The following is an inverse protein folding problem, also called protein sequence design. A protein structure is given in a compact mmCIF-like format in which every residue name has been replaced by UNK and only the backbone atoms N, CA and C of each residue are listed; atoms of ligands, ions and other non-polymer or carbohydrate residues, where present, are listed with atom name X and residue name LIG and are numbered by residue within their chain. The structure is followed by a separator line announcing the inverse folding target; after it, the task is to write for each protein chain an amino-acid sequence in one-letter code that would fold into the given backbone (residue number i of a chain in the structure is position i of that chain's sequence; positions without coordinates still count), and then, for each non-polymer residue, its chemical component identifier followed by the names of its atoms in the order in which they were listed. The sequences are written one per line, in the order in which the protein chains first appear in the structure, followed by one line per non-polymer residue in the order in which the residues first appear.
data_IF_557693529683
#
_entry.id   IF_557693529683
#
_cell.length_a   1.000
_cell.length_b   1.000
_cell.length_c   1.000
_cell.angle_alpha   90.00
_cell.angle_beta   90.00
_cell.angle_gamma   90.00
#
_symmetry.space_group_name_H-M   'P 1'
#
loop_
_entity.id
_entity.type
_entity.pdbx_description
1 polymer ?
#
# COMPACT_ATOMS: atom_id res chain seq x y z
N UNK A 1 -69.12 -27.68 27.70
CA UNK A 1 -68.16 -28.55 27.68
C UNK A 1 -67.19 -28.02 26.46
N UNK A 2 -67.38 -27.87 25.49
CA UNK A 2 -66.43 -27.19 24.48
C UNK A 2 -65.88 -26.03 24.47
N UNK A 3 -66.67 -25.02 24.94
CA UNK A 3 -66.14 -23.52 25.56
C UNK A 3 -64.74 -23.47 26.34
N UNK A 4 -65.24 -24.67 27.51
CA UNK A 4 -64.06 -24.30 28.50
C UNK A 4 -62.63 -25.10 28.02
N UNK A 5 -62.82 -26.04 27.08
CA UNK A 5 -61.44 -26.84 26.36
C UNK A 5 -60.75 -25.59 25.52
N UNK A 6 -61.47 -24.82 24.76
CA UNK A 6 -60.92 -23.50 24.13
C UNK A 6 -60.16 -23.00 24.58
N UNK A 7 -60.57 -22.33 25.82
CA UNK A 7 -59.87 -21.59 27.33
C UNK A 7 -58.67 -21.82 27.65
N UNK A 8 -58.64 -23.18 27.78
CA UNK A 8 -57.41 -24.16 28.22
C UNK A 8 -56.48 -24.24 27.11
N UNK A 9 -56.69 -24.48 26.30
CA UNK A 9 -56.27 -24.43 24.87
C UNK A 9 -55.05 -22.95 24.88
N UNK A 10 -56.18 -22.00 24.37
CA UNK A 10 -55.09 -20.70 24.73
C UNK A 10 -54.13 -20.31 25.36
N UNK A 11 -54.62 -20.65 26.94
CA UNK A 11 -54.00 -20.73 27.94
C UNK A 11 -52.65 -21.54 27.94
N UNK A 12 -52.81 -22.54 27.24
CA UNK A 12 -51.53 -23.72 27.21
C UNK A 12 -50.73 -22.97 25.86
N UNK A 13 -51.29 -22.10 25.07
CA UNK A 13 -50.03 -21.42 23.90
C UNK A 13 -49.77 -20.08 24.07
N UNK A 14 -50.58 -19.59 25.56
CA UNK A 14 -50.09 -18.41 25.68
C UNK A 14 -48.90 -18.61 26.70
N UNK A 15 -48.98 -19.81 27.34
CA UNK A 15 -47.72 -20.59 28.37
C UNK A 15 -46.63 -20.93 27.75
N UNK A 16 -46.66 -21.15 25.99
CA UNK A 16 -45.43 -21.36 25.30
C UNK A 16 -44.52 -20.55 24.89
N UNK A 17 -45.06 -19.37 24.40
CA UNK A 17 -44.95 -18.36 24.23
C UNK A 17 -44.04 -17.26 25.27
N UNK A 18 -44.07 -17.44 26.30
CA UNK A 18 -43.72 -16.74 27.57
C UNK A 18 -41.73 -17.52 27.63
N UNK A 19 -41.59 -18.55 26.95
CA UNK A 19 -40.60 -19.33 27.24
C UNK A 19 -39.84 -18.05 25.75
N UNK A 20 -39.33 -16.62 26.14
CA UNK A 20 -38.71 -15.99 25.80
C UNK A 20 -37.45 -16.66 26.20
N UNK A 21 -36.92 -17.55 25.17
CA UNK A 21 -34.84 -17.86 25.28
C UNK A 21 -34.39 -15.94 25.10
N UNK A 22 -34.08 -15.47 26.32
CA UNK A 22 -33.23 -14.65 26.05
C UNK A 22 -31.95 -15.30 26.18
N UNK A 23 -31.54 -16.34 25.67
CA UNK A 23 -30.16 -16.27 25.73
C UNK A 23 -29.17 -14.41 25.11
N UNK A 24 -29.45 -13.86 26.23
CA UNK A 24 -28.82 -12.47 26.17
C UNK A 24 -27.45 -13.59 25.90
N UNK A 25 -26.83 -12.99 24.70
CA UNK A 25 -25.67 -13.50 23.93
C UNK A 25 -24.57 -12.57 25.08
N UNK A 26 -24.65 -13.03 26.38
CA UNK A 26 -23.44 -11.97 27.38
C UNK A 26 -22.41 -11.70 26.37
N UNK A 27 -21.83 -10.65 25.67
CA UNK A 27 -20.74 -10.41 25.86
C UNK A 27 -19.99 -10.64 26.61
N UNK A 28 -18.95 -11.58 26.54
CA UNK A 28 -17.82 -11.76 27.27
C UNK A 28 -16.64 -11.24 26.90
N UNK A 29 -16.44 -10.04 27.39
CA UNK A 29 -15.28 -9.80 26.78
C UNK A 29 -13.82 -10.45 26.82
N UNK A 30 -13.13 -11.04 25.43
CA UNK A 30 -12.21 -11.55 25.64
C UNK A 30 -10.78 -11.36 26.46
N UNK A 31 -10.39 -12.34 27.39
CA UNK A 31 -9.26 -12.06 28.20
C UNK A 31 -8.21 -12.50 27.34
N UNK A 32 -7.46 -11.30 27.05
CA UNK A 32 -5.86 -11.72 26.47
C UNK A 32 -4.85 -11.13 27.88
N UNK A 33 -3.55 -12.22 27.73
CA UNK A 33 -2.88 -11.94 28.89
C UNK A 33 -1.64 -10.76 28.01
N UNK A 34 -1.40 -10.04 28.81
CA UNK A 34 0.20 -9.09 28.53
C UNK A 34 1.58 -9.78 28.02
N UNK A 35 2.45 -9.65 27.25
CA UNK A 35 3.33 -9.80 26.65
C UNK A 35 4.32 -9.86 27.57
N UNK A 36 4.83 -11.10 28.17
CA UNK A 36 5.89 -11.34 29.41
C UNK A 36 7.19 -10.69 28.94
N UNK A 37 7.35 -11.25 28.08
CA UNK A 37 9.28 -10.79 27.63
C UNK A 37 9.42 -10.09 26.04
N UNK A 38 10.42 -9.09 25.77
CA UNK A 38 10.51 -9.00 24.79
C UNK A 38 12.01 -9.74 24.56
N UNK A 39 12.09 -10.51 23.47
CA UNK A 39 13.10 -11.03 23.34
C UNK A 39 14.77 -10.52 22.26
N UNK A 40 13.75 -9.93 21.60
CA UNK A 40 14.71 -9.00 20.06
C UNK A 40 14.06 -8.06 19.96
N UNK A 41 15.06 -6.94 19.44
CA UNK A 41 16.27 -6.85 19.68
C UNK A 41 16.31 -6.47 21.26
N UNK A 42 18.26 -7.15 21.54
CA UNK A 42 18.29 -6.76 23.33
C UNK A 42 18.26 -5.58 23.75
N UNK A 43 18.51 -5.64 24.84
CA UNK A 43 17.55 -4.14 25.48
C UNK A 43 18.80 -3.12 25.10
N UNK A 44 19.76 -3.22 24.75
CA UNK A 44 20.66 -2.02 24.13
C UNK A 44 21.25 -2.18 22.56
N UNK A 45 20.40 -2.43 22.34
CA UNK A 45 21.01 -3.15 20.66
C UNK A 45 20.97 -1.55 19.51
N UNK A 46 21.60 -0.48 19.67
CA UNK A 46 21.45 -0.08 18.44
C UNK A 46 21.70 -0.47 16.93
N UNK A 47 20.67 0.47 16.85
CA UNK A 47 20.42 -0.12 14.61
C UNK A 47 21.15 1.29 14.22
N UNK A 48 21.95 1.10 13.30
CA UNK A 48 22.73 2.16 12.65
C UNK A 48 21.88 1.74 11.07
N UNK A 49 21.16 2.42 10.72
CA UNK A 49 20.40 2.50 9.37
C UNK A 49 21.42 3.05 8.24
N UNK A 50 20.56 1.88 7.26
CA UNK A 50 21.15 1.87 5.92
C UNK A 50 20.10 2.26 5.04
N UNK A 51 20.84 3.31 3.75
CA UNK A 51 19.66 3.63 2.62
C UNK A 51 19.26 2.20 1.88
N UNK A 52 18.62 1.38 2.74
CA UNK A 52 17.78 0.41 1.68
C UNK A 52 16.35 0.11 1.83
N UNK A 53 15.41 -0.15 0.67
CA UNK A 53 14.28 -0.32 0.51
C UNK A 53 13.89 -1.46 1.68
N UNK A 54 14.78 -2.47 1.35
CA UNK A 54 14.72 -3.93 1.98
C UNK A 54 15.29 -3.97 3.22
N UNK A 55 16.38 -3.29 4.08
CA UNK A 55 17.04 -3.41 5.20
C UNK A 55 16.21 -3.58 6.37
N UNK A 56 16.32 -3.96 7.61
CA UNK A 56 15.36 -4.42 8.45
C UNK A 56 15.65 -5.08 9.80
N UNK A 57 14.98 -4.38 11.18
CA UNK A 57 15.39 -5.01 11.97
C UNK A 57 14.18 -6.11 12.45
N UNK A 58 14.79 -7.18 13.27
CA UNK A 58 13.66 -8.04 13.69
C UNK A 58 13.41 -7.82 15.62
N UNK A 59 12.24 -7.92 15.60
CA UNK A 59 11.37 -7.84 16.62
C UNK A 59 10.84 -8.67 17.54
N UNK A 60 10.87 -9.86 18.41
CA UNK A 60 10.19 -10.83 18.34
C UNK A 60 10.26 -10.78 20.09
N UNK A 61 9.09 -11.11 20.82
CA UNK A 61 8.34 -11.75 21.99
C UNK A 61 8.11 -12.99 22.12
N UNK A 62 7.94 -13.04 23.62
CA UNK A 62 6.71 -14.48 24.23
C UNK A 62 5.37 -13.92 23.68
N UNK A 63 5.08 -15.11 23.18
CA UNK A 63 3.33 -15.06 22.79
C UNK A 63 2.28 -14.77 24.38
N UNK A 64 1.73 -13.76 23.40
CA UNK A 64 0.16 -13.83 24.52
C UNK A 64 -0.76 -14.70 24.59
N UNK A 65 -1.74 -15.12 25.45
CA UNK A 65 -2.87 -15.72 25.12
C UNK A 65 -3.70 -15.42 25.51
N UNK A 66 -5.30 -16.06 24.86
CA UNK A 66 -6.14 -15.78 24.82
C UNK A 66 -7.43 -16.94 25.88
N UNK A 67 -8.01 -16.39 26.34
CA UNK A 67 -8.90 -17.34 27.03
C UNK A 67 -9.48 -18.05 26.40
N UNK A 68 -10.30 -17.35 25.49
CA UNK A 68 -11.16 -17.99 23.98
C UNK A 68 -10.55 -19.31 23.29
N UNK A 69 -8.96 -19.28 22.92
CA UNK A 69 -8.21 -20.04 22.36
C UNK A 69 -8.10 -19.55 21.01
N UNK A 70 -7.86 -18.26 20.82
CA UNK A 70 -7.76 -17.56 19.43
C UNK A 70 -6.39 -16.86 19.53
N UNK A 71 -5.71 -16.69 18.70
CA UNK A 71 -4.52 -16.27 18.63
C UNK A 71 -4.55 -14.33 19.02
N UNK A 72 -4.05 -13.56 19.62
CA UNK A 72 -4.06 -12.35 19.53
C UNK A 72 -3.44 -11.76 18.60
N UNK A 73 -3.91 -10.35 18.25
CA UNK A 73 -2.59 -9.55 17.16
C UNK A 73 -1.82 -8.61 18.13
N UNK A 74 -0.72 -8.33 17.29
CA UNK A 74 0.34 -7.68 18.41
C UNK A 74 0.55 -6.39 17.21
N UNK A 75 0.64 -5.11 18.14
CA UNK A 75 1.41 -4.19 17.27
C UNK A 75 2.89 -3.89 18.75
N UNK A 76 3.63 -3.00 17.40
CA UNK A 76 4.42 -2.70 18.45
C UNK A 76 4.74 -1.44 18.08
N UNK A 77 4.90 -1.01 19.49
CA UNK A 77 4.99 0.66 19.79
C UNK A 77 6.24 1.41 20.32
N UNK A 78 6.56 2.75 19.72
CA UNK A 78 7.93 3.37 19.97
C UNK A 78 7.60 4.69 20.51
N UNK A 79 8.22 5.09 21.58
CA UNK A 79 7.95 6.31 22.15
C UNK A 79 9.34 6.76 22.71
N UNK A 80 9.16 8.39 23.08
CA UNK A 80 10.57 9.14 23.57
C UNK A 80 10.47 8.29 25.13
N UNK A 81 12.35 8.32 25.38
CA UNK A 81 12.86 7.38 26.15
C UNK A 81 12.25 7.72 27.48
N UNK A 82 11.46 8.93 27.62
CA UNK A 82 10.47 9.49 29.39
C UNK A 82 9.14 8.58 29.00
N UNK A 83 8.66 8.25 27.70
CA UNK A 83 7.55 8.07 27.32
C UNK A 83 6.61 6.91 28.57
N UNK A 84 5.44 7.14 28.19
CA UNK A 84 4.40 6.13 28.96
C UNK A 84 3.73 4.74 27.55
N UNK A 85 4.12 5.17 26.20
CA UNK A 85 3.15 4.34 25.75
C UNK A 85 1.49 4.83 25.97
N UNK A 86 1.20 6.06 26.21
CA UNK A 86 -0.35 6.35 25.97
C UNK A 86 -0.54 7.43 25.00
N UNK A 87 0.55 7.80 24.26
CA UNK A 87 0.40 8.55 22.86
C UNK A 87 1.76 8.32 22.32
N UNK A 88 1.82 7.10 21.80
CA UNK A 88 3.26 6.69 20.95
C UNK A 88 3.83 7.39 19.98
N UNK A 89 4.86 7.84 20.12
CA UNK A 89 5.59 8.10 18.47
C UNK A 89 4.70 7.40 17.01
N UNK A 90 4.90 6.59 17.08
CA UNK A 90 4.53 5.41 16.65
C UNK A 90 3.65 3.89 16.85
N UNK A 91 3.20 3.57 15.83
CA UNK A 91 2.60 2.14 16.15
C UNK A 91 2.85 1.50 14.44
N UNK A 92 3.54 0.21 14.71
CA UNK A 92 3.32 -1.03 13.86
C UNK A 92 2.98 -1.95 14.13
N UNK A 93 2.09 -2.45 13.01
CA UNK A 93 1.19 -4.05 13.45
C UNK A 93 2.40 -5.14 12.92
N UNK A 94 2.59 -6.19 14.19
CA UNK A 94 3.74 -7.52 13.93
C UNK A 94 3.36 -7.73 12.37
N UNK A 95 4.03 -9.23 12.02
CA UNK A 95 4.32 -9.33 10.86
C UNK A 95 2.86 -10.31 10.25
N UNK A 96 2.75 -10.34 9.24
CA UNK A 96 1.06 -11.16 8.63
C UNK A 96 -0.10 -10.29 9.67
N UNK A 97 -0.06 -9.25 9.22
CA UNK A 97 -1.29 -7.85 9.72
C UNK A 97 -1.76 -8.42 11.42
N UNK A 98 -0.56 -8.15 12.05
CA UNK A 98 -0.59 -8.08 13.37
C UNK A 98 -0.70 -9.80 13.83
N UNK A 99 -0.41 -11.06 13.43
CA UNK A 99 -1.18 -12.16 13.35
C UNK A 99 0.08 -12.96 14.39
N UNK A 100 1.43 -12.19 13.84
CA UNK A 100 2.75 -12.86 14.48
C UNK A 100 3.29 -12.60 15.90
N UNK A 101 3.88 -12.95 16.29
CA UNK A 101 4.51 -12.89 17.89
C UNK A 101 6.09 -12.11 17.94
N UNK A 102 6.11 -11.50 16.37
CA UNK A 102 7.62 -11.12 15.97
C UNK A 102 7.31 -10.02 14.65
N UNK A 103 8.16 -9.04 14.45
CA UNK A 103 7.73 -7.83 13.24
C UNK A 103 8.94 -7.24 12.89
N UNK A 104 8.70 -7.85 11.40
CA UNK A 104 10.19 -7.50 10.61
C UNK A 104 10.28 -5.71 10.22
N UNK A 105 10.72 -4.66 11.08
CA UNK A 105 10.65 -3.56 10.80
C UNK A 105 11.70 -2.77 9.90
N UNK A 106 11.23 -2.64 8.94
CA UNK A 106 12.22 -1.84 8.21
C UNK A 106 13.36 -0.56 8.74
N UNK A 107 14.44 -0.53 7.95
CA UNK A 107 15.28 0.97 8.47
C UNK A 107 14.23 1.65 8.00
N UNK A 108 13.25 1.89 7.19
CA UNK A 108 12.49 3.43 6.80
C UNK A 108 11.70 3.45 7.79
N UNK A 109 11.14 2.56 8.54
CA UNK A 109 10.06 2.61 9.76
C UNK A 109 10.44 3.23 10.72
N UNK A 110 11.82 2.56 11.23
CA UNK A 110 12.95 3.25 11.95
C UNK A 110 13.50 4.72 11.90
N UNK A 111 13.53 4.70 10.79
CA UNK A 111 14.13 6.33 10.40
C UNK A 111 13.01 7.32 10.51
N UNK A 112 11.44 6.87 10.35
CA UNK A 112 10.80 7.45 10.46
C UNK A 112 10.51 8.10 12.17
N UNK A 113 10.27 6.75 13.06
CA UNK A 113 10.58 6.07 14.49
C UNK A 113 11.53 7.74 15.36
N UNK A 114 12.37 7.74 14.32
CA UNK A 114 13.70 9.02 15.38
C UNK A 114 13.13 9.82 14.68
N UNK A 115 12.59 9.97 13.49
CA UNK A 115 12.79 11.42 13.43
C UNK A 115 11.51 12.09 13.98
N UNK A 116 10.07 11.43 14.28
CA UNK A 116 9.47 11.64 15.40
C UNK A 116 9.50 11.79 16.68
N UNK A 117 11.11 11.24 17.24
CA UNK A 117 11.58 11.53 18.39
C UNK A 117 12.66 12.88 18.16
N UNK A 118 12.44 13.51 17.35
CA UNK A 118 13.29 14.26 17.50
C UNK A 118 15.11 14.31 17.20
N UNK A 119 14.94 12.97 16.50
CA UNK A 119 16.55 13.07 15.73
C UNK A 119 16.98 13.43 15.07
N UNK A 120 18.23 14.29 14.79
CA UNK A 120 18.30 14.92 13.03
C UNK A 120 19.51 13.84 12.64
N UNK A 121 19.31 14.36 11.18
CA UNK A 121 19.67 13.58 10.49
C UNK A 121 21.12 12.49 10.09
N UNK A 122 21.68 11.74 10.36
CA UNK A 122 23.25 11.09 10.75
C UNK A 122 23.49 11.49 12.23
N UNK A 123 22.38 11.75 13.30
CA UNK A 123 22.91 11.94 14.40
C UNK A 123 22.26 10.10 15.24
N UNK A 124 22.48 10.05 16.58
CA UNK A 124 22.07 8.92 17.09
C UNK A 124 21.09 9.23 18.38
N UNK A 125 20.39 9.11 18.04
CA UNK A 125 19.66 8.89 19.51
C UNK A 125 18.65 7.91 20.19
N UNK A 126 18.60 7.95 21.36
CA UNK A 126 17.26 6.84 21.92
C UNK A 126 16.11 6.66 21.72
N UNK A 127 15.07 5.57 21.30
CA UNK A 127 13.58 5.30 21.92
C UNK A 127 13.47 3.77 22.11
N UNK A 128 12.41 4.49 23.18
CA UNK A 128 11.83 3.17 24.04
C UNK A 128 10.82 2.55 22.90
N UNK A 129 11.06 1.27 22.90
CA UNK A 129 9.91 0.33 22.50
C UNK A 129 8.80 -0.74 23.11
N UNK A 130 7.61 -1.14 23.14
CA UNK A 130 6.76 -2.10 23.71
C UNK A 130 5.95 -3.28 22.84
N UNK A 131 5.66 -3.40 23.06
CA UNK A 131 4.31 -4.79 22.71
C UNK A 131 2.62 -4.44 23.41
N UNK A 132 1.74 -4.46 22.32
CA UNK A 132 0.71 -4.64 23.02
C UNK A 132 -0.46 -6.13 22.27
N UNK A 133 -0.66 -6.36 23.21
CA UNK A 133 -1.70 -8.01 22.42
C UNK A 133 -2.80 -7.53 22.45
N UNK A 134 -3.84 -7.57 21.73
CA UNK A 134 -5.30 -7.27 21.55
C UNK A 134 -6.17 -8.48 21.11
N UNK A 135 -7.16 -8.37 21.80
CA UNK A 135 -8.51 -9.36 21.20
C UNK A 135 -9.43 -8.68 20.86
N UNK A 136 -10.02 -8.36 20.09
CA UNK A 136 -11.25 -7.48 19.52
C UNK A 136 -11.20 -6.17 20.25
N UNK A 137 -12.14 -5.51 21.37
CA UNK A 137 -11.67 -4.29 22.02
C UNK A 137 -10.74 -4.28 23.27
N UNK A 138 -10.15 -5.47 23.51
CA UNK A 138 -9.50 -5.96 24.83
C UNK A 138 -8.02 -5.56 24.56
N UNK A 139 -7.44 -4.99 25.31
CA UNK A 139 -6.03 -4.23 24.68
C UNK A 139 -5.29 -4.63 25.97
N UNK A 140 -3.91 -5.45 25.97
CA UNK A 140 -3.27 -5.15 26.75
C UNK A 140 -1.32 -5.11 26.83
N UNK A 141 -1.39 -4.05 27.29
CA UNK A 141 0.31 -3.62 26.92
C UNK A 141 1.59 -4.41 27.74
N UNK A 142 2.33 -4.29 27.53
CA UNK A 142 3.62 -5.70 28.04
C UNK A 142 4.07 -4.20 29.36
N UNK A 143 4.54 -4.70 30.26
CA UNK A 143 5.03 -4.28 31.29
C UNK A 143 6.67 -4.20 31.33
N UNK A 144 6.90 -4.72 29.93
CA UNK A 144 8.90 -4.60 29.96
C UNK A 144 8.28 -3.50 28.86
N UNK A 145 9.54 -2.87 28.30
CA UNK A 145 10.15 -1.87 27.10
C UNK A 145 11.55 -1.93 26.93
N UNK A 146 11.96 -2.32 25.75
CA UNK A 146 13.44 -2.12 24.86
C UNK A 146 13.83 -0.99 24.94
N UNK A 147 15.16 -0.46 24.78
CA UNK A 147 15.45 0.85 24.03
C UNK A 147 16.19 0.57 23.18
N UNK A 148 16.39 1.34 22.43
CA UNK A 148 16.52 1.23 20.65
C UNK A 148 17.54 2.29 20.33
N UNK A 149 18.85 2.36 20.50
CA UNK A 149 19.75 3.40 20.12
C UNK A 149 19.39 3.56 18.16
N UNK A 150 19.47 4.75 17.38
CA UNK A 150 19.22 4.53 16.32
C UNK A 150 20.47 5.61 15.78
N UNK A 151 20.57 5.25 15.00
CA UNK A 151 21.45 6.18 13.95
C UNK A 151 20.98 6.51 13.07
N UNK A 152 20.13 7.77 12.59
CA UNK A 152 19.45 8.03 11.27
C UNK A 152 20.22 7.93 9.84
N UNK A 153 19.45 7.89 9.25
CA UNK A 153 20.28 8.31 7.64
C UNK A 153 21.04 9.67 7.63
N UNK A 154 21.83 9.63 6.40
CA UNK A 154 21.99 10.96 6.30
C UNK A 154 20.76 11.12 4.99
N UNK A 155 20.02 11.50 4.79
CA UNK A 155 18.84 11.95 3.94
C UNK A 155 19.04 13.45 3.65
N UNK A 156 18.20 13.62 2.51
CA UNK A 156 19.00 15.12 2.38
C UNK A 156 17.96 15.80 3.30
N UNK A 157 18.62 16.89 3.91
CA UNK A 157 18.78 17.36 4.85
C UNK A 157 17.12 18.58 4.04
N UNK A 158 17.17 18.78 3.03
CA UNK A 158 16.04 19.55 2.28
C UNK A 158 15.49 18.72 0.76
N UNK A 159 14.16 18.42 1.64
CA UNK A 159 13.21 17.66 0.28
C UNK A 159 12.95 18.57 -0.69
N UNK A 160 13.11 17.99 -2.12
CA UNK A 160 12.39 18.49 -3.02
C UNK A 160 10.93 19.20 -2.75
N UNK A 161 10.36 19.65 -3.43
CA UNK A 161 9.12 19.79 -3.13
C UNK A 161 8.33 19.42 -4.52
N UNK A 162 8.98 19.18 -6.03
CA UNK A 162 8.90 18.33 -7.19
C UNK A 162 9.72 18.00 -7.39
N UNK A 163 9.91 16.87 -8.22
CA UNK A 163 10.82 16.19 -9.34
C UNK A 163 10.60 15.79 -10.46
N UNK A 164 11.33 15.70 -10.99
CA UNK A 164 11.22 15.31 -12.81
C UNK A 164 12.88 14.12 -13.11
N UNK A 165 12.19 13.75 -13.94
CA UNK A 165 13.71 12.99 -14.70
C UNK A 165 13.81 13.55 -16.21
N UNK A 166 14.89 13.30 -16.68
CA UNK A 166 15.86 14.30 -17.64
C UNK A 166 16.58 13.30 -18.15
N UNK A 167 17.14 13.57 -19.76
CA UNK A 167 18.60 13.03 -19.75
C UNK A 167 18.50 12.21 -21.11
N UNK A 168 19.25 12.12 -21.91
CA UNK A 168 19.17 11.46 -23.42
C UNK A 168 18.98 9.84 -23.05
N UNK A 169 18.92 9.04 -21.78
CA UNK A 169 18.22 8.06 -21.80
C UNK A 169 16.70 7.87 -21.03
N UNK A 170 16.09 9.37 -20.80
CA UNK A 170 14.50 9.48 -20.02
C UNK A 170 14.29 9.13 -21.60
N UNK A 171 12.36 9.65 -20.98
CA UNK A 171 11.00 9.39 -22.20
C UNK A 171 11.14 10.44 -22.92
N UNK A 172 11.28 11.59 -21.82
CA UNK A 172 11.33 12.98 -22.25
C UNK A 172 12.39 13.56 -23.06
N UNK A 173 13.60 12.79 -22.81
CA UNK A 173 14.92 13.26 -23.81
C UNK A 173 15.61 14.45 -22.70
N UNK A 174 16.79 15.00 -23.75
CA UNK A 174 17.41 15.95 -23.04
C UNK A 174 16.85 17.35 -22.73
N UNK A 175 15.81 17.45 -23.45
CA UNK A 175 15.47 18.68 -23.85
C UNK A 175 14.44 18.90 -21.97
N UNK A 176 14.45 20.11 -21.12
CA UNK A 176 14.12 20.08 -19.79
C UNK A 176 12.70 20.44 -19.79
N UNK A 177 12.51 21.35 -20.94
CA UNK A 177 10.62 21.52 -20.66
C UNK A 177 9.86 20.07 -21.01
N UNK A 178 10.21 19.01 -21.43
CA UNK A 178 10.06 18.06 -22.61
C UNK A 178 10.14 16.58 -20.91
N UNK A 179 10.88 16.93 -19.70
CA UNK A 179 10.92 16.31 -18.20
C UNK A 179 9.95 15.72 -17.68
N UNK A 180 9.77 14.21 -18.07
CA UNK A 180 8.26 13.68 -17.01
C UNK A 180 8.85 14.30 -15.81
N UNK A 181 6.96 14.23 -15.02
CA UNK A 181 7.45 14.58 -13.64
C UNK A 181 6.86 13.29 -12.80
N UNK A 182 7.45 13.15 -11.66
CA UNK A 182 7.68 12.20 -10.57
C UNK A 182 5.85 12.44 -10.08
N UNK A 183 5.29 11.62 -9.69
CA UNK A 183 4.32 11.89 -8.58
C UNK A 183 4.87 12.20 -6.70
N UNK A 184 4.68 12.82 -6.77
CA UNK A 184 4.66 12.66 -4.72
C UNK A 184 3.50 12.06 -4.02
N UNK A 185 4.13 10.80 -3.68
CA UNK A 185 3.43 9.78 -2.96
C UNK A 185 3.46 10.07 -1.33
N UNK A 186 4.17 10.42 -0.87
CA UNK A 186 4.62 11.06 0.61
C UNK A 186 5.19 12.32 0.33
N UNK A 187 5.50 13.31 1.62
CA UNK A 187 6.61 14.27 2.05
C UNK A 187 8.29 13.16 1.23
N UNK A 188 8.64 13.66 0.39
CA UNK A 188 9.82 13.60 0.02
C UNK A 188 10.11 12.40 -0.66
N UNK A 189 9.09 11.66 -0.80
CA UNK A 189 8.85 10.19 -1.82
C UNK A 189 7.67 10.28 -2.39
N UNK A 190 8.94 9.83 -3.89
CA UNK A 190 8.53 9.88 -5.06
C UNK A 190 8.15 9.24 -6.01
N UNK A 191 7.45 9.13 -6.76
CA UNK A 191 7.45 7.57 -8.17
C UNK A 191 6.70 7.73 -9.51
N UNK A 192 7.54 7.41 -10.25
CA UNK A 192 7.15 7.77 -12.14
C UNK A 192 7.24 6.40 -12.90
N UNK A 193 6.31 6.45 -13.40
CA UNK A 193 6.69 5.11 -14.52
C UNK A 193 6.93 5.86 -15.93
N UNK A 194 8.11 5.23 -16.60
CA UNK A 194 8.56 5.90 -17.44
C UNK A 194 9.37 5.25 -18.33
N UNK A 195 9.25 5.35 -19.35
CA UNK A 195 10.59 4.43 -20.33
C UNK A 195 11.80 4.77 -20.21
N UNK A 196 12.99 4.12 -19.54
CA UNK A 196 14.53 4.23 -20.26
C UNK A 196 15.11 3.39 -21.18
N UNK A 197 16.49 4.33 -22.30
CA UNK A 197 16.84 3.61 -22.69
C UNK A 197 17.81 2.76 -22.12
N UNK A 198 18.54 1.83 -22.76
CA UNK A 198 19.78 0.82 -22.45
C UNK A 198 21.48 1.87 -22.51
N UNK A 199 21.67 2.20 -21.69
CA UNK A 199 23.21 2.56 -21.77
C UNK A 199 23.20 4.19 -21.73
N UNK A 200 21.86 4.82 -22.07
CA UNK A 200 21.40 6.06 -22.49
C UNK A 200 21.90 6.88 -21.10
N UNK A 201 22.18 7.76 -20.47
CA UNK A 201 22.14 8.96 -19.44
C UNK A 201 20.44 9.49 -19.34
N UNK A 202 20.74 9.35 -18.23
CA UNK A 202 19.08 10.19 -17.40
C UNK A 202 19.89 10.40 -15.80
N UNK A 203 18.96 11.19 -15.65
CA UNK A 203 19.17 12.45 -13.98
C UNK A 203 17.68 12.61 -13.35
N UNK A 204 17.69 13.13 -12.53
CA UNK A 204 16.68 13.80 -11.47
C UNK A 204 16.87 15.18 -11.42
N UNK A 205 15.53 16.47 -11.33
CA UNK A 205 16.20 17.59 -11.05
C UNK A 205 14.55 17.98 -10.26
N UNK A 206 14.59 18.84 -9.37
CA UNK A 206 13.72 19.16 -8.87
C UNK A 206 13.07 20.56 -9.36
N UNK A 207 13.47 21.21 -10.48
CA UNK A 207 13.27 22.23 -10.64
C UNK A 207 13.52 21.74 -12.49
N UNK A 208 12.65 23.25 -13.39
CA UNK A 208 12.81 22.60 -15.06
C UNK A 208 13.55 24.44 -15.23
N UNK A 209 13.24 25.28 -13.94
CA UNK A 209 13.64 26.99 -14.52
C UNK A 209 14.49 26.76 -13.18
N UNK A 210 15.22 28.19 -13.08
CA UNK A 210 15.96 28.80 -11.93
C UNK A 210 17.04 28.06 -11.31
N UNK A 211 17.47 28.16 -9.91
CA UNK A 211 17.73 27.34 -9.12
C UNK A 211 17.54 25.59 -9.12
N UNK A 212 18.34 24.91 -9.70
CA UNK A 212 17.83 23.55 -10.10
C UNK A 212 18.83 22.66 -9.73
N UNK A 213 18.33 21.60 -8.28
CA UNK A 213 19.16 20.68 -7.91
C UNK A 213 19.16 19.66 -8.89
N UNK A 214 20.12 18.87 -9.08
CA UNK A 214 20.48 17.34 -9.74
C UNK A 214 20.79 16.55 -8.95
N UNK A 215 20.27 15.30 -8.83
CA UNK A 215 20.37 14.07 -8.49
C UNK A 215 20.48 12.43 -9.63
N UNK A 216 21.22 11.95 -8.97
CA UNK A 216 21.56 10.46 -9.31
C UNK A 216 21.66 9.32 -8.91
N UNK A 217 21.64 8.17 -9.45
CA UNK A 217 21.32 7.33 -8.39
C UNK A 217 23.09 6.55 -8.76
N UNK A 218 23.38 5.96 -7.43
CA UNK A 218 24.54 5.40 -7.19
C UNK A 218 24.10 3.85 -6.39
N UNK A 219 24.00 3.00 -7.62
CA UNK A 219 23.47 1.64 -6.96
C UNK A 219 22.10 2.07 -6.83
N UNK A 220 21.67 2.17 -5.10
CA UNK A 220 20.43 2.17 -5.00
C UNK A 220 20.63 3.32 -4.08
N UNK A 221 21.44 4.18 -3.92
CA UNK A 221 21.65 5.42 -3.26
C UNK A 221 21.22 6.55 -4.06
N UNK A 222 20.39 7.78 -4.05
CA UNK A 222 20.30 8.68 -4.67
C UNK A 222 21.20 9.97 -3.81
N UNK A 223 21.89 10.72 -4.74
CA UNK A 223 23.04 11.52 -4.72
C UNK A 223 22.98 12.88 -5.43
N UNK A 224 23.10 13.95 -4.70
CA UNK A 224 22.90 15.36 -5.02
C UNK A 224 24.20 15.40 -5.79
N UNK A 225 24.34 16.22 -7.14
CA UNK A 225 25.32 16.36 -7.97
C UNK A 225 25.36 17.85 -7.90
N UNK A 226 26.70 18.40 -7.14
CA UNK A 226 26.92 19.91 -6.97
C UNK A 226 27.69 20.39 -8.56
N UNK A 227 28.39 19.74 -9.34
CA UNK A 227 29.00 20.65 -10.64
C UNK A 227 29.09 19.39 -11.79
N UNK A 228 28.59 19.68 -12.85
CA UNK A 228 28.57 18.93 -13.96
C UNK A 228 26.93 18.18 -14.48
N UNK A 229 27.15 16.91 -14.63
CA UNK A 229 25.77 16.62 -15.59
C UNK A 229 26.32 15.45 -14.84
N UNK A 230 24.82 15.10 -13.95
CA UNK A 230 24.81 13.64 -13.48
C UNK A 230 24.58 12.94 -14.63
N UNK A 231 25.05 11.38 -13.68
CA UNK A 231 25.15 10.07 -14.80
C UNK A 231 24.52 8.67 -13.80
N UNK A 232 23.26 8.49 -14.36
CA UNK A 232 22.97 6.98 -14.52
C UNK A 232 22.57 5.92 -15.89
N UNK A 233 22.49 4.93 -16.10
CA UNK A 233 22.17 4.61 -16.53
C UNK A 233 21.51 2.87 -16.27
N UNK A 234 20.64 2.42 -17.02
CA UNK A 234 20.24 1.13 -17.28
C UNK A 234 20.95 0.18 -18.07
N UNK A 235 20.48 -0.85 -17.69
CA UNK A 235 21.44 -1.91 -18.71
C UNK A 235 20.15 -2.32 -19.69
N UNK A 236 19.42 -2.82 -19.37
CA UNK A 236 18.21 -2.79 -20.17
C UNK A 236 17.35 -1.56 -20.52
N UNK A 237 16.70 -1.79 -21.60
CA UNK A 237 15.51 -0.81 -22.19
C UNK A 237 14.22 -1.14 -21.65
N UNK A 238 13.67 -0.57 -21.44
CA UNK A 238 12.35 -1.08 -20.81
C UNK A 238 11.33 0.37 -19.91
N UNK A 239 10.09 0.17 -19.41
CA UNK A 239 9.26 0.86 -19.09
C UNK A 239 9.36 0.50 -17.97
N UNK A 240 10.10 1.64 -17.15
CA UNK A 240 10.22 1.08 -15.59
C UNK A 240 9.59 1.79 -14.43
N UNK A 241 9.04 1.30 -13.40
CA UNK A 241 8.27 1.82 -12.24
C UNK A 241 9.63 2.38 -11.31
N UNK A 242 9.87 3.51 -11.12
CA UNK A 242 10.96 3.96 -10.19
C UNK A 242 10.56 5.15 -9.05
N UNK A 243 10.91 4.48 -7.45
CA UNK A 243 10.89 5.16 -6.62
C UNK A 243 11.69 5.51 -6.11
N UNK A 244 11.61 6.85 -5.90
CA UNK A 244 12.68 7.85 -5.14
C UNK A 244 11.99 8.05 -3.41
N UNK A 245 12.72 7.94 -2.21
CA UNK A 245 12.72 8.31 -1.15
C UNK A 245 14.02 9.19 -0.74
N UNK A 246 13.97 10.34 -0.58
CA UNK A 246 14.66 11.55 -0.36
C UNK A 246 14.67 11.39 1.28
N UNK A 247 13.76 10.80 2.33
CA UNK A 247 14.33 10.64 3.52
C UNK A 247 15.35 9.46 4.20
N UNK A 248 15.33 9.22 3.06
CA UNK A 248 16.79 7.82 3.34
C UNK A 248 17.65 7.85 2.18
N UNK A 249 17.52 8.41 1.23
CA UNK A 249 18.44 8.90 0.33
C UNK A 249 17.85 7.65 -0.76
N UNK A 250 17.16 6.93 -0.36
CA UNK A 250 16.89 5.51 -1.41
C UNK A 250 16.31 5.34 -2.61
N UNK A 251 16.40 4.12 -3.02
CA UNK A 251 15.75 4.51 -4.85
C UNK A 251 15.17 2.76 -4.86
N UNK A 252 14.03 2.14 -5.50
CA UNK A 252 13.45 1.36 -6.17
C UNK A 252 13.54 1.55 -7.74
N UNK A 253 14.11 0.58 -8.34
CA UNK A 253 13.83 0.23 -9.87
C UNK A 253 13.20 -1.28 -10.16
N UNK A 254 11.84 -1.18 -10.68
CA UNK A 254 11.45 -2.21 -11.23
C UNK A 254 10.90 -2.38 -12.52
N UNK A 255 11.39 -3.15 -13.17
CA UNK A 255 11.03 -2.99 -15.26
C UNK A 255 9.62 -3.70 -15.25
N UNK A 256 8.77 -3.07 -15.75
CA UNK A 256 7.02 -3.00 -15.60
C UNK A 256 7.21 -4.28 -16.94
N UNK A 257 6.77 -5.07 -16.54
CA UNK A 257 6.82 -6.60 -17.75
C UNK A 257 5.56 -6.59 -18.98
N UNK A 258 4.06 -6.33 -17.41
CA UNK A 258 3.18 -6.50 -18.57
C UNK A 258 2.08 -5.45 -17.54
N UNK A 259 0.76 -4.87 -18.16
CA UNK A 259 -0.02 -3.87 -17.38
C UNK A 259 -1.33 -4.59 -18.30
N UNK A 260 -2.62 -5.15 -17.76
CA UNK A 260 -3.48 -5.17 -17.97
C UNK A 260 -4.87 -5.00 -17.57
N UNK A 261 -6.08 -5.17 -18.03
CA UNK A 261 -7.25 -5.33 -17.44
C UNK A 261 -7.55 -6.59 -16.38
N UNK A 262 -7.96 -6.52 -15.90
CA UNK A 262 -8.00 -7.64 -14.61
C UNK A 262 -9.46 -8.29 -14.27
N UNK A 263 -9.97 -8.94 -14.99
CA UNK A 263 -11.24 -9.73 -14.72
C UNK A 263 -11.78 -10.35 -13.60
N UNK A 264 -12.23 -9.96 -12.35
CA UNK A 264 -12.46 -11.03 -11.63
C UNK A 264 -12.79 -12.19 -11.50
N UNK A 265 -13.99 -12.38 -12.27
CA UNK A 265 -15.12 -13.34 -12.76
C UNK A 265 -13.74 -14.38 -13.24
N UNK A 266 -12.80 -14.32 -14.27
CA UNK A 266 -12.04 -15.12 -14.76
C UNK A 266 -10.38 -15.23 -14.04
N UNK A 267 -10.72 -14.21 -12.75
CA UNK A 267 -9.39 -14.16 -12.52
C UNK A 267 -8.05 -14.63 -13.14
N UNK A 268 -7.97 -13.88 -13.96
CA UNK A 268 -6.74 -13.37 -15.08
C UNK A 268 -7.05 -12.04 -15.71
N UNK A 269 -5.76 -11.22 -16.50
CA UNK A 269 -5.95 -10.35 -17.36
C UNK A 269 -6.49 -10.87 -18.75
N UNK A 270 -7.66 -10.44 -19.38
CA UNK A 270 -8.46 -10.07 -20.11
C UNK A 270 -7.92 -9.74 -21.47
N UNK A 271 -7.50 -8.50 -21.06
CA UNK A 271 -7.14 -7.41 -21.46
C UNK A 271 -5.50 -6.82 -21.71
N UNK A 272 -4.97 -7.23 -22.85
CA UNK A 272 -3.46 -6.61 -22.09
C UNK A 272 -4.05 -5.02 -22.53
N UNK A 273 -3.13 -4.01 -21.90
CA UNK A 273 -2.91 -2.96 -21.97
C UNK A 273 -1.09 -2.33 -22.39
N UNK A 274 -1.06 -2.04 -23.82
CA UNK A 274 0.47 -0.92 -24.43
C UNK A 274 0.56 0.70 -23.71
N UNK A 275 2.00 0.53 -23.47
CA UNK A 275 2.42 1.77 -22.67
C UNK A 275 2.61 2.67 -23.76
N UNK A 276 1.90 3.81 -23.80
CA UNK A 276 1.78 4.60 -24.77
C UNK A 276 2.26 6.29 -24.15
N UNK A 277 3.04 6.25 -23.23
CA UNK A 277 4.73 7.23 -22.74
C UNK A 277 3.76 7.77 -21.50
N UNK A 278 4.63 8.26 -20.71
CA UNK A 278 4.03 9.40 -19.62
C UNK A 278 3.54 8.34 -18.75
N UNK A 279 4.00 7.13 -18.51
CA UNK A 279 2.86 6.67 -17.74
C UNK A 279 1.32 6.28 -17.42
N UNK A 280 0.89 6.11 -19.49
CA UNK A 280 0.15 5.74 -19.63
C UNK A 280 0.11 4.54 -20.16
N UNK A 281 -0.94 3.48 -20.15
CA UNK A 281 -1.20 2.37 -20.49
C UNK A 281 -2.69 2.36 -21.35
N UNK A 282 -2.92 1.75 -22.75
CA UNK A 282 -3.96 1.66 -23.27
C UNK A 282 -4.23 0.29 -23.89
N UNK A 283 -5.49 0.04 -24.14
CA UNK A 283 -5.76 -0.76 -24.36
C UNK A 283 -7.12 -1.36 -24.92
N UNK A 284 -7.82 -1.92 -25.40
CA UNK A 284 -9.20 -2.14 -26.06
C UNK A 284 -9.82 -3.80 -25.99
N UNK A 285 -10.79 -4.32 -25.87
CA UNK A 285 -11.12 -5.66 -25.91
C UNK A 285 -12.55 -5.67 -25.94
N UNK A 286 -13.09 -6.86 -25.67
CA UNK A 286 -14.52 -7.44 -25.58
C UNK A 286 -14.75 -7.59 -23.77
N UNK A 287 -15.99 -6.98 -23.57
CA UNK A 287 -15.88 -7.49 -21.47
C UNK A 287 -17.27 -7.75 -21.61
N UNK A 288 -17.76 -8.95 -21.50
CA UNK A 288 -18.71 -9.60 -21.17
C UNK A 288 -18.63 -10.03 -19.56
N UNK A 289 -20.06 -9.81 -19.47
CA UNK A 289 -20.45 -9.75 -18.29
C UNK A 289 -20.39 -11.37 -17.76
N UNK A 290 -19.54 -11.87 -16.97
CA UNK A 290 -19.93 -13.42 -16.88
C UNK A 290 -21.66 -13.37 -15.97
N UNK A 291 -21.85 -14.24 -16.32
CA UNK A 291 -23.48 -14.79 -15.85
C UNK A 291 -23.54 -15.94 -15.03
N UNK A 292 -23.49 -15.43 -13.54
CA UNK A 292 -23.68 -15.98 -11.93
C UNK A 292 -24.50 -16.30 -11.85
N UNK A 293 -24.97 -17.02 -10.73
CA UNK A 293 -26.13 -17.74 -10.25
C UNK A 293 -27.42 -16.82 -9.52
N UNK A 294 -26.48 -15.38 -9.29
CA UNK A 294 -27.17 -14.19 -8.51
C UNK A 294 -27.18 -13.46 -9.56
N UNK A 295 -26.78 -13.17 -10.59
CA UNK A 295 -26.94 -11.88 -11.56
C UNK A 295 -25.29 -11.70 -12.80
N UNK A 296 -25.25 -11.03 -13.35
CA UNK A 296 -24.08 -10.87 -14.00
C UNK A 296 -23.50 -10.25 -13.17
N UNK A 297 -21.66 -10.53 -13.26
CA UNK A 297 -20.51 -10.15 -12.81
C UNK A 297 -19.57 -9.27 -13.69
N UNK A 298 -19.84 -7.89 -13.70
CA UNK A 298 -18.37 -7.36 -14.48
C UNK A 298 -17.14 -6.37 -13.39
N UNK A 299 -16.98 -7.10 -12.41
CA UNK A 299 -16.26 -6.52 -11.42
C UNK A 299 -14.51 -6.65 -12.12
N UNK A 300 -13.82 -5.65 -12.19
CA UNK A 300 -12.54 -5.86 -12.69
C UNK A 300 -11.61 -4.86 -12.00
N UNK A 301 -10.36 -4.64 -12.23
CA UNK A 301 -8.96 -3.62 -11.45
C UNK A 301 -7.93 -3.93 -12.51
N UNK A 302 -6.99 -3.53 -11.94
CA UNK A 302 -5.87 -3.83 -13.04
C UNK A 302 -4.50 -4.68 -12.75
N UNK A 303 -4.30 -5.18 -13.20
CA UNK A 303 -3.25 -5.65 -13.12
C UNK A 303 -1.70 -5.60 -13.61
N UNK A 304 -0.28 -5.39 -12.89
CA UNK A 304 0.79 -4.72 -13.41
C UNK A 304 1.93 -5.81 -13.09
N UNK A 305 2.63 -6.47 -13.64
CA UNK A 305 3.39 -7.77 -13.56
C UNK A 305 4.91 -6.91 -13.61
N UNK A 306 5.79 -6.71 -12.46
CA UNK A 306 7.03 -5.69 -12.37
C UNK A 306 8.28 -6.95 -12.05
N UNK A 307 9.43 -6.59 -12.32
CA UNK A 307 10.60 -7.24 -11.94
C UNK A 307 11.72 -6.53 -11.26
N UNK A 308 12.25 -7.18 -10.83
CA UNK A 308 13.83 -6.48 -9.85
C UNK A 308 14.66 -7.80 -9.44
N UNK A 309 15.89 -7.50 -10.74
CA UNK A 309 16.44 -8.37 -10.07
C UNK A 309 16.48 -10.12 -10.21
N UNK A 310 15.43 -10.28 -11.45
CA UNK A 310 15.02 -11.92 -12.13
C UNK A 310 13.66 -11.92 -11.10
N UNK A 311 13.32 -11.11 -9.96
CA UNK A 311 12.34 -11.67 -9.14
C UNK A 311 11.29 -10.88 -9.82
N UNK A 312 9.76 -11.58 -9.98
CA UNK A 312 8.87 -10.89 -10.21
C UNK A 312 7.66 -10.78 -9.14
N UNK A 313 6.81 -9.54 -9.23
CA UNK A 313 5.68 -9.50 -8.61
C UNK A 313 4.91 -9.04 -9.52
N UNK A 314 3.59 -9.07 -8.32
CA UNK A 314 2.41 -9.07 -8.98
C UNK A 314 2.10 -7.59 -8.29
N UNK A 315 1.02 -6.43 -9.00
CA UNK A 315 0.79 -5.31 -8.01
C UNK A 315 -0.85 -5.03 -8.67
N UNK A 316 -1.66 -5.09 -8.28
CA UNK A 316 -3.27 -4.87 -8.16
C UNK A 316 -3.35 -3.10 -7.79
N UNK A 317 -3.90 -2.69 -9.12
CA UNK A 317 -4.29 -1.14 -9.21
C UNK A 317 -6.10 -1.26 -8.96
N UNK A 318 -6.43 -0.56 -8.16
CA UNK A 318 -7.85 -0.96 -7.79
C UNK A 318 -8.31 0.54 -7.18
N UNK A 319 -9.49 0.97 -7.14
CA UNK A 319 -10.27 2.22 -6.38
C UNK A 319 -9.33 2.35 -5.06
N UNK A 320 -9.50 3.73 -4.98
CA UNK A 320 -8.85 4.23 -3.95
C UNK A 320 -10.14 4.38 -2.88
N UNK A 321 -11.13 4.10 -2.93
CA UNK A 321 -12.34 3.53 -1.99
C UNK A 321 -12.66 2.42 -1.95
N UNK A 322 -12.05 1.33 -1.24
CA UNK A 322 -12.53 0.09 -1.18
C UNK A 322 -14.35 -0.17 -0.77
N UNK A 323 -14.48 -1.26 -1.38
CA UNK A 323 -16.01 -1.50 -1.03
C UNK A 323 -16.75 -0.92 -2.04
N UNK A 324 -16.50 -0.48 -3.21
CA UNK A 324 -17.66 -0.34 -4.58
C UNK A 324 -18.35 -1.24 -4.81
N UNK A 325 -19.48 -1.48 -4.24
CA UNK A 325 -20.57 -2.78 -4.73
C UNK A 325 -21.21 -1.90 -5.43
N UNK A 326 -21.60 -0.90 -5.89
CA UNK A 326 -22.76 -0.45 -7.10
C UNK A 326 -21.50 -0.17 -8.62
N UNK A 327 -22.32 -0.45 -9.43
CA UNK A 327 -22.00 0.23 -10.57
C UNK A 327 -22.28 1.99 -11.34
N UNK A 328 -21.22 1.99 -11.59
CA UNK A 328 -21.23 3.63 -11.90
C UNK A 328 -22.43 4.16 -12.78
N UNK A 329 -23.02 5.47 -12.52
CA UNK A 329 -24.24 5.84 -13.04
C UNK A 329 -23.35 6.63 -14.24
N UNK A 330 -24.63 7.12 -15.55
CA UNK A 330 -24.00 7.68 -16.43
C UNK A 330 -23.20 9.11 -16.04
N UNK A 331 -23.28 9.71 -15.23
CA UNK A 331 -22.97 11.11 -14.45
C UNK A 331 -22.09 10.79 -13.42
N UNK A 332 -21.60 9.71 -13.53
CA UNK A 332 -20.74 9.25 -12.27
C UNK A 332 -19.49 9.92 -12.24
N UNK A 333 -19.18 10.94 -10.77
CA UNK A 333 -17.97 11.76 -10.64
C UNK A 333 -16.23 10.99 -10.76
N UNK A 334 -15.40 12.02 -11.24
CA UNK A 334 -14.55 11.29 -11.54
C UNK A 334 -13.22 10.64 -10.18
N UNK A 335 -14.12 10.93 -8.85
CA UNK A 335 -13.45 9.80 -7.60
C UNK A 335 -13.91 8.59 -8.11
N UNK A 336 -14.90 8.19 -8.26
CA UNK A 336 -15.22 6.61 -8.58
C UNK A 336 -13.83 6.31 -9.67
N UNK A 337 -13.37 7.05 -10.29
CA UNK A 337 -12.16 6.05 -11.07
C UNK A 337 -11.09 6.71 -10.85
N UNK A 338 -10.67 7.05 -9.63
CA UNK A 338 -9.25 7.09 -8.91
C UNK A 338 -8.64 5.86 -8.90
N UNK A 339 -7.06 5.93 -8.95
CA UNK A 339 -6.65 4.69 -8.97
C UNK A 339 -5.64 4.42 -7.37
N UNK A 340 -5.33 3.35 -6.85
CA UNK A 340 -4.55 3.20 -6.02
C UNK A 340 -4.00 2.07 -6.11
N UNK A 341 -2.75 2.10 -5.51
CA UNK A 341 -2.18 0.28 -5.29
C UNK A 341 -2.90 -0.60 -4.54
N UNK A 342 -3.03 -1.63 -4.89
CA UNK A 342 -3.09 -3.36 -3.73
C UNK A 342 -2.59 -4.28 -3.72
N UNK A 343 -2.66 -5.09 -2.75
CA UNK A 343 -1.94 -6.22 -2.64
C UNK A 343 -2.57 -7.10 -3.43
N UNK A 344 -2.10 -8.08 -4.38
CA UNK A 344 -2.79 -8.88 -5.30
C UNK A 344 -4.11 -9.92 -4.59
N UNK A 345 -5.62 -9.31 -5.11
CA UNK A 345 -6.48 -10.46 -4.53
C UNK A 345 -7.70 -10.45 -5.39
N UNK A 346 -7.89 -11.51 -6.12
CA UNK A 346 -9.04 -11.95 -7.09
C UNK A 346 -10.52 -10.98 -6.78
N UNK A 347 -11.04 -11.03 -5.90
CA UNK A 347 -11.90 -10.21 -5.60
C UNK A 347 -12.10 -9.07 -4.89
N UNK A 348 -11.15 -8.76 -3.96
CA UNK A 348 -11.17 -7.08 -2.99
C UNK A 348 -10.60 -6.04 -4.20
N UNK A 349 -11.45 -5.02 -3.83
CA UNK A 349 -10.41 -3.70 -4.57
C UNK A 349 -10.80 -3.55 -5.37
N UNK A 350 -12.30 -3.75 -6.43
CA UNK A 350 -12.97 -3.54 -7.40
C UNK A 350 -13.58 -2.87 -7.96
N UNK A 351 -13.12 -2.34 -9.08
CA UNK A 351 -14.85 -1.34 -10.06
C UNK A 351 -15.15 -2.46 -10.51
N UNK A 352 -16.87 -2.11 -10.41
CA UNK A 352 -17.87 -2.24 -11.44
C UNK A 352 -18.14 -1.76 -12.77
N UNK A 353 -18.16 -2.45 -14.04
CA UNK A 353 -18.27 -1.89 -14.82
C UNK A 353 -19.65 -1.74 -15.45
N UNK A 354 -19.94 -0.08 -16.20
CA UNK A 354 -21.02 0.39 -16.18
C UNK A 354 -21.63 -0.75 -17.56
N UNK A 355 -23.01 -0.67 -17.26
CA UNK A 355 -23.78 -1.97 -18.02
C UNK A 355 -23.85 -1.70 -19.77
N UNK A 356 -23.43 -0.30 -20.54
CA UNK A 356 -23.34 0.09 -21.53
C UNK A 356 -21.92 -0.71 -22.21
N UNK A 357 -21.05 -1.39 -21.48
CA UNK A 357 -19.97 -2.01 -21.85
C UNK A 357 -20.08 -3.88 -21.92
N UNK A 358 -21.19 -4.07 -21.40
CA UNK A 358 -21.73 -5.40 -21.66
C UNK A 358 -21.92 -5.82 -23.00
N UNK A 359 -20.30 -6.66 -23.54
CA UNK A 359 -20.37 -6.81 -25.25
C UNK A 359 -21.42 -7.54 -25.45
N UNK A 360 -21.80 -8.81 -24.91
CA UNK A 360 -22.73 -9.88 -25.12
C UNK A 360 -24.02 -9.34 -24.88
N UNK A 361 -24.90 -7.88 -24.26
CA UNK A 361 -25.49 -7.35 -24.48
C UNK A 361 -25.62 -6.07 -25.54
N UNK A 362 -24.70 -5.20 -25.80
CA UNK A 362 -24.43 -4.26 -26.82
C UNK A 362 -23.54 -4.36 -28.03
N UNK A 363 -22.90 -5.34 -27.59
CA UNK A 363 -21.76 -5.48 -28.93
C UNK A 363 -21.00 -4.73 -28.76
N UNK A 364 -20.73 -3.84 -27.40
CA UNK A 364 -19.48 -2.76 -27.65
C UNK A 364 -18.25 -3.26 -27.21
N UNK A 365 -16.90 -2.69 -27.24
CA UNK A 365 -15.77 -3.59 -26.88
C UNK A 365 -15.75 -1.75 -26.17
N UNK A 366 -14.45 -2.36 -25.12
CA UNK A 366 -14.32 -1.13 -24.18
C UNK A 366 -12.88 -0.80 -24.53
N UNK A 367 -12.68 0.25 -24.80
CA UNK A 367 -11.31 0.82 -24.42
C UNK A 367 -11.06 1.28 -22.97
N UNK A 368 -10.10 0.72 -21.82
CA UNK A 368 -9.51 1.60 -21.14
C UNK A 368 -7.98 2.30 -21.29
N UNK A 369 -7.99 3.07 -20.84
CA UNK A 369 -7.13 3.84 -20.18
C UNK A 369 -6.54 4.27 -18.55
N UNK A 370 -5.59 3.82 -18.50
CA UNK A 370 -4.70 3.85 -17.35
C UNK A 370 -3.54 4.79 -17.22
N UNK A 371 -3.83 5.85 -16.24
CA UNK A 371 -3.47 7.21 -16.34
C UNK A 371 -2.08 6.96 -14.25
N UNK A 372 -0.62 6.84 -14.30
CA UNK A 372 -0.39 6.58 -13.83
C UNK A 372 0.76 7.58 -14.10
N UNK A 373 0.92 8.68 -14.07
CA UNK A 373 1.73 9.75 -14.28
C UNK A 373 1.77 11.40 -13.13
N UNK A 374 2.48 11.60 -13.28
CA UNK A 374 2.84 13.06 -11.81
C UNK A 374 1.68 14.03 -12.05
N UNK A 375 0.73 14.29 -13.53
CA UNK A 375 0.55 15.52 -14.26
C UNK A 375 -1.03 15.81 -13.25
N UNK A 376 -1.71 14.29 -12.83
CA UNK A 376 -2.71 14.38 -12.33
C UNK A 376 -2.99 13.43 -10.92
N UNK A 377 -3.86 13.33 -9.69
CA UNK A 377 -4.05 11.70 -9.24
C UNK A 377 -4.46 11.06 -9.88
N UNK A 378 -3.58 9.83 -9.90
CA UNK A 378 -3.47 8.47 -10.82
C UNK A 378 -5.36 7.80 -10.52
N UNK A 379 -5.96 7.31 -12.12
CA UNK A 379 -7.07 7.44 -12.27
C UNK A 379 -7.34 6.53 -13.93
N UNK A 380 -8.30 6.22 -14.19
CA UNK A 380 -8.64 5.69 -15.30
C UNK A 380 -9.69 5.91 -15.79
N UNK A 381 -9.99 5.81 -17.19
CA UNK A 381 -11.21 6.19 -18.04
C UNK A 381 -11.65 4.85 -18.65
N UNK A 382 -13.11 4.62 -18.73
CA UNK A 382 -13.34 3.41 -19.71
C UNK A 382 -14.07 4.28 -20.86
N UNK A 383 -14.00 3.85 -22.30
CA UNK A 383 -14.50 4.40 -23.62
C UNK A 383 -15.47 3.11 -24.05
N UNK A 384 -16.39 3.57 -24.88
CA UNK A 384 -16.86 2.72 -26.33
C UNK A 384 -15.38 2.43 -27.17
N UNK A 385 -14.91 1.36 -27.25
CA UNK A 385 -13.72 1.10 -28.57
C UNK A 385 -14.63 1.57 -29.69
N UNK A 386 -14.14 2.51 -30.61
CA UNK A 386 -14.39 2.88 -31.86
C UNK A 386 -13.99 1.77 -33.25
#
# INVERSE_FOLDING_TARGET
MKRNIFYSIIAVCIAFMTVNCSNELEYKEPQVTAVTQLLSPNKEQGAKLVASATASMFFEWAPAFCADGYEPVYEVLFDLPNGDFSKPLYVVPSDDNGARHHATITHKILDKVAQKAGIANAETGSVIWTVVASRGIKQVKSAEHGTLSITRLAGFAELPTQLFITGEGSEGGADMQKALRFTSTESGVYEIFTRLEAGKNYYFVDNKDGIIRKFYLSGKAIKEQTEGTPSATVTEGGVYHITLDFNIAASVLEKVESVGWYFSPSGQVDIPLSYQGNGIWQGSGATPFRQEGWGRDERYKFEMVVSKEGTRKIIHWGPVNSGLDSRPSDNEGSDYFLVKQWNPSQWDNKWKLHGIFDTEKTGNKTKFTLYLNGDAPYHHTTEIAQ
#
